data_IF_372176502040
#
_entry.id   IF_372176502040
#
_cell.length_a   1.000
_cell.length_b   1.000
_cell.length_c   1.000
_cell.angle_alpha   90.00
_cell.angle_beta   90.00
_cell.angle_gamma   90.00
#
_symmetry.space_group_name_H-M   'P 1'
#
loop_
_entity.id
_entity.type
_entity.pdbx_description
1 polymer ?
#
# COMPACT_ATOMS: atom_id res chain seq x y z
N UNK A 1 -1.68 8.24 9.47
CA UNK A 1 -1.00 9.16 8.60
C UNK A 1 -1.32 7.91 7.98
N UNK A 2 -1.16 7.91 6.25
CA UNK A 2 -0.66 6.81 5.83
C UNK A 2 0.61 6.53 5.49
N UNK A 3 0.62 5.34 5.39
CA UNK A 3 2.45 4.75 5.59
C UNK A 3 2.67 4.15 7.24
N UNK A 4 1.67 4.57 8.07
CA UNK A 4 1.85 4.00 9.40
C UNK A 4 0.93 3.45 9.48
N UNK A 5 1.56 2.30 10.45
CA UNK A 5 0.53 0.91 10.94
C UNK A 5 0.72 -0.20 10.65
N UNK A 6 0.30 -1.27 11.28
CA UNK A 6 0.86 -2.79 10.80
C UNK A 6 -0.23 -3.76 11.43
N UNK A 7 -1.12 -4.76 11.04
CA UNK A 7 -1.78 -5.43 11.62
C UNK A 7 -0.94 -6.44 12.59
N UNK A 8 0.19 -6.86 12.68
CA UNK A 8 0.58 -7.88 13.31
C UNK A 8 2.25 -7.42 13.61
N UNK A 9 2.66 -7.40 12.78
CA UNK A 9 4.31 -6.65 12.84
C UNK A 9 4.37 -5.44 14.01
N UNK A 10 5.58 -4.93 14.56
CA UNK A 10 5.25 -4.04 15.37
C UNK A 10 7.02 -3.74 15.91
N UNK A 11 7.49 -3.23 16.47
CA UNK A 11 8.67 -2.90 16.76
C UNK A 11 10.07 -3.69 17.36
N UNK A 12 9.53 -4.68 18.06
CA UNK A 12 9.76 -5.69 18.26
C UNK A 12 9.32 -7.30 17.73
N UNK A 13 8.85 -6.90 17.04
CA UNK A 13 8.86 -7.68 15.59
C UNK A 13 8.77 -6.89 14.30
N UNK A 14 9.94 -6.43 13.57
CA UNK A 14 9.80 -5.52 12.62
C UNK A 14 9.25 -6.12 11.46
N UNK A 15 8.69 -5.69 10.60
CA UNK A 15 8.49 -6.21 9.08
C UNK A 15 9.75 -6.09 8.16
N UNK A 16 10.39 -7.27 7.76
CA UNK A 16 11.81 -8.10 6.95
C UNK A 16 11.57 -6.86 5.60
N UNK A 17 10.73 -6.93 5.20
CA UNK A 17 10.78 -5.60 3.62
C UNK A 17 11.14 -4.42 3.94
N UNK A 18 10.14 -3.82 5.02
CA UNK A 18 10.68 -2.31 5.29
C UNK A 18 12.25 -2.83 5.79
N UNK A 19 12.53 -3.19 6.41
CA UNK A 19 13.94 -3.19 7.26
C UNK A 19 15.05 -3.17 5.95
N UNK A 20 15.01 -4.41 4.58
CA UNK A 20 15.58 -4.54 3.40
C UNK A 20 15.91 -3.17 2.56
N UNK A 21 14.85 -2.58 2.36
CA UNK A 21 14.60 -1.39 2.28
C UNK A 21 15.30 -0.20 2.33
N UNK A 22 15.33 -0.66 4.40
CA UNK A 22 15.88 0.99 5.02
C UNK A 22 17.22 0.53 5.03
N UNK A 23 17.63 -0.51 4.99
CA UNK A 23 19.29 -1.03 4.88
C UNK A 23 19.78 -0.47 3.41
N UNK A 24 18.99 -1.04 2.71
CA UNK A 24 19.45 -0.78 1.08
C UNK A 24 19.01 0.77 0.83
N UNK A 25 18.43 1.67 0.88
CA UNK A 25 18.45 2.89 1.39
C UNK A 25 19.44 4.02 1.73
N UNK A 26 20.09 3.54 3.29
CA UNK A 26 21.46 4.12 3.70
C UNK A 26 22.10 3.69 3.58
N UNK A 27 22.40 2.41 2.45
CA UNK A 27 23.76 1.99 1.89
C UNK A 27 23.78 3.03 0.59
N UNK A 28 22.96 3.28 -0.02
CA UNK A 28 22.88 3.36 -1.74
C UNK A 28 22.80 4.95 -2.17
N UNK A 29 21.86 5.17 -1.26
CA UNK A 29 21.57 6.74 -1.74
C UNK A 29 22.76 7.90 -0.78
N UNK A 30 22.45 8.82 -2.30
CA UNK A 30 23.45 10.03 -1.60
C UNK A 30 22.75 11.05 -0.17
N UNK A 31 21.27 10.86 -0.11
CA UNK A 31 20.76 11.36 1.01
C UNK A 31 19.44 10.61 1.21
N UNK A 32 18.76 10.48 2.91
CA UNK A 32 17.82 9.81 2.90
C UNK A 32 16.45 11.50 3.95
N UNK A 33 17.01 12.62 3.58
CA UNK A 33 15.94 13.16 4.61
C UNK A 33 14.98 12.99 4.87
N UNK A 34 13.87 12.44 3.67
CA UNK A 34 12.70 12.24 3.94
C UNK A 34 12.52 10.79 4.46
N UNK A 35 13.10 9.83 4.33
CA UNK A 35 13.43 8.58 5.49
C UNK A 35 13.39 8.99 6.65
N UNK A 36 14.60 9.69 6.49
CA UNK A 36 14.99 10.12 8.15
C UNK A 36 13.91 10.58 9.13
N UNK A 37 13.70 11.73 8.30
CA UNK A 37 12.01 12.43 9.01
C UNK A 37 11.02 11.35 9.06
N UNK A 38 10.64 10.27 8.40
CA UNK A 38 9.52 9.34 8.50
C UNK A 38 10.03 8.45 9.56
N UNK A 39 11.12 8.06 9.80
CA UNK A 39 11.39 7.42 11.06
C UNK A 39 11.60 7.98 12.83
N UNK A 40 11.67 9.08 12.36
CA UNK A 40 11.64 10.17 13.60
C UNK A 40 10.09 10.38 13.84
N UNK A 41 8.86 10.45 12.76
CA UNK A 41 7.40 10.85 12.66
C UNK A 41 7.04 8.49 13.75
N UNK A 42 7.92 7.56 13.34
CA UNK A 42 7.36 6.24 13.50
C UNK A 42 8.27 5.80 14.84
N UNK A 43 8.85 6.76 15.35
CA UNK A 43 9.45 7.24 17.10
C UNK A 43 8.25 7.39 17.81
N UNK A 44 7.86 8.84 17.13
CA UNK A 44 6.74 9.30 17.99
C UNK A 44 4.95 8.73 17.92
N UNK A 45 5.28 7.75 16.59
CA UNK A 45 3.89 6.71 16.36
C UNK A 45 4.36 5.81 17.29
N UNK A 46 4.97 4.80 17.44
CA UNK A 46 5.03 3.62 18.09
C UNK A 46 5.20 4.06 19.47
N UNK A 47 5.53 5.35 20.09
CA UNK A 47 4.81 5.49 21.54
C UNK A 47 3.63 5.57 22.08
N UNK A 48 3.18 5.91 21.26
CA UNK A 48 1.34 5.70 21.16
C UNK A 48 0.69 4.05 21.46
N UNK A 49 1.61 3.49 20.42
CA UNK A 49 0.91 2.34 19.88
C UNK A 49 1.83 1.71 19.66
N UNK A 50 2.49 -0.02 19.60
CA UNK A 50 3.83 -0.33 19.63
C UNK A 50 3.23 -1.25 18.11
N UNK A 51 2.16 -1.36 17.31
CA UNK A 51 2.77 -1.75 15.90
C UNK A 51 1.50 -0.53 15.15
N UNK A 52 2.39 0.66 15.38
CA UNK A 52 2.14 1.77 14.37
C UNK A 52 3.21 2.39 14.18
N UNK A 53 4.16 1.08 13.24
CA UNK A 53 5.33 1.40 12.46
C UNK A 53 5.29 2.01 11.54
N UNK A 54 6.53 2.31 10.70
CA UNK A 54 6.75 2.57 8.93
C UNK A 54 6.28 1.38 8.42
N UNK A 55 5.29 1.24 7.63
CA UNK A 55 4.71 -0.04 6.60
C UNK A 55 5.38 0.24 5.42
N UNK A 56 5.05 -0.79 4.68
CA UNK A 56 5.65 -1.33 3.64
C UNK A 56 5.92 0.11 2.18
N UNK A 57 4.55 0.24 2.04
CA UNK A 57 3.94 1.46 1.83
C UNK A 57 4.74 2.64 1.95
N UNK A 58 4.35 2.99 3.13
CA UNK A 58 4.81 4.39 3.12
C UNK A 58 6.32 4.50 2.96
N UNK A 59 7.31 3.07 3.46
CA UNK A 59 9.03 3.34 3.47
C UNK A 59 9.02 3.30 1.60
N UNK A 60 8.25 2.48 0.96
CA UNK A 60 8.42 2.68 -0.71
C UNK A 60 8.53 4.06 -1.21
N UNK A 61 7.27 4.92 -0.75
CA UNK A 61 6.69 6.18 -0.36
C UNK A 61 8.22 6.98 -0.63
N UNK A 62 8.64 7.47 0.74
CA UNK A 62 9.49 8.10 0.92
C UNK A 62 10.82 7.84 0.48
N UNK A 63 11.48 6.58 0.20
CA UNK A 63 12.64 6.18 -0.38
C UNK A 63 12.44 6.41 -1.70
N UNK A 64 11.58 6.51 -2.83
CA UNK A 64 11.69 7.05 -4.32
C UNK A 64 11.52 8.58 -4.11
N UNK A 65 10.70 8.99 -3.11
CA UNK A 65 11.23 10.65 -3.14
C UNK A 65 12.29 11.12 -2.87
N UNK A 66 13.38 10.35 -2.32
CA UNK A 66 14.61 10.75 -1.69
C UNK A 66 15.62 10.27 -3.21
N UNK A 67 14.99 9.32 -3.35
CA UNK A 67 15.98 8.56 -5.00
C UNK A 67 15.58 9.81 -5.54
N UNK A 68 14.43 10.48 -6.25
CA UNK A 68 14.53 11.21 -7.18
C UNK A 68 15.15 12.71 -6.31
N UNK A 69 15.15 13.29 -5.38
CA UNK A 69 15.80 14.33 -4.76
C UNK A 69 17.57 13.90 -5.33
N UNK A 70 18.07 12.95 -5.01
CA UNK A 70 19.45 12.30 -4.69
C UNK A 70 19.86 12.16 -6.53
N UNK A 71 19.08 12.09 -7.43
CA UNK A 71 19.47 11.99 -8.59
C UNK A 71 19.83 13.36 -9.19
N UNK A 72 20.03 14.28 -8.49
CA UNK A 72 19.99 15.99 -8.80
C UNK A 72 19.81 16.63 -10.06
N UNK A 73 18.58 15.76 -11.06
CA UNK A 73 18.36 15.92 -12.16
C UNK A 73 17.30 16.21 -12.52
N UNK A 74 16.40 16.45 -11.14
CA UNK A 74 15.04 17.30 -11.29
C UNK A 74 15.04 18.84 -10.54
N UNK A 75 14.28 19.50 -10.26
CA UNK A 75 13.80 20.40 -9.67
C UNK A 75 12.40 19.85 -7.96
N UNK A 76 12.38 19.92 -7.05
CA UNK A 76 11.31 19.95 -6.48
C UNK A 76 10.35 20.19 -7.06
N UNK A 77 9.53 21.66 -7.79
CA UNK A 77 8.92 21.38 -8.33
C UNK A 77 8.21 19.95 -9.60
N UNK A 78 9.63 19.77 -10.32
CA UNK A 78 9.18 18.32 -11.23
C UNK A 78 8.87 17.26 -10.59
N UNK A 79 9.74 17.17 -9.28
CA UNK A 79 9.57 15.70 -8.50
C UNK A 79 7.87 15.63 -7.70
N UNK A 80 7.43 17.00 -7.46
CA UNK A 80 6.19 16.85 -6.80
C UNK A 80 5.03 16.66 -8.20
N UNK A 81 5.78 17.17 -9.43
CA UNK A 81 4.92 16.80 -10.35
C UNK A 81 4.64 15.34 -10.68
N UNK A 82 5.60 15.01 -10.74
CA UNK A 82 6.17 12.89 -11.21
C UNK A 82 5.06 12.52 -9.85
N UNK A 83 5.26 12.76 -8.63
CA UNK A 83 4.44 12.16 -7.96
C UNK A 83 2.70 12.25 -8.28
N UNK A 84 2.49 13.76 -8.12
CA UNK A 84 0.88 13.66 -8.70
C UNK A 84 0.63 13.21 -9.70
N UNK A 85 1.09 12.69 -10.92
CA UNK A 85 0.72 12.30 -12.34
C UNK A 85 0.36 10.58 -11.52
N UNK A 86 1.05 10.37 -10.42
CA UNK A 86 0.70 8.67 -9.59
C UNK A 86 1.52 7.77 -10.03
N UNK A 87 2.79 8.46 -10.48
CA UNK A 87 3.76 7.43 -10.51
C UNK A 87 4.44 6.46 -9.68
N UNK A 88 4.02 6.72 -8.66
CA UNK A 88 4.18 5.80 -7.46
C UNK A 88 3.19 4.60 -7.74
N UNK A 89 1.50 4.90 -8.19
CA UNK A 89 0.92 3.74 -8.43
C UNK A 89 1.28 3.31 -9.47
N UNK A 90 1.99 3.57 -10.64
CA UNK A 90 2.12 3.01 -11.92
C UNK A 90 3.49 1.78 -11.73
N UNK A 91 4.55 2.14 -10.64
CA UNK A 91 5.06 1.20 -10.09
C UNK A 91 4.74 0.02 -9.28
N UNK A 92 3.76 0.47 -8.13
CA UNK A 92 2.63 -0.92 -7.47
C UNK A 92 2.39 -1.69 -8.30
N UNK A 93 1.48 -1.15 -9.39
CA UNK A 93 0.32 -1.86 -10.62
C UNK A 93 1.98 -2.60 -11.33
N UNK A 94 2.60 -2.26 -11.80
CA UNK A 94 4.12 -3.07 -12.21
C UNK A 94 3.78 -4.27 -11.71
N UNK A 95 4.77 -3.80 -10.50
CA UNK A 95 4.96 -4.93 -9.50
C UNK A 95 4.06 -6.00 -8.94
N UNK A 96 2.41 -5.67 -8.82
CA UNK A 96 1.81 -6.29 -8.61
C UNK A 96 1.41 -7.63 -9.26
N UNK A 97 1.39 -6.69 -10.87
CA UNK A 97 0.75 -7.32 -11.72
C UNK A 97 1.95 -8.93 -12.16
N UNK A 98 3.19 -8.88 -11.77
CA UNK A 98 3.65 -10.00 -12.19
C UNK A 98 2.87 -11.12 -10.78
N UNK A 99 2.56 -10.95 -9.52
CA UNK A 99 2.06 -11.84 -8.59
C UNK A 99 0.85 -12.06 -9.28
N UNK A 100 -0.39 -11.41 -9.49
CA UNK A 100 -1.43 -11.62 -10.65
C UNK A 100 -1.46 -12.51 -11.80
N UNK A 101 -0.03 -12.52 -12.52
CA UNK A 101 -0.13 -13.32 -13.70
C UNK A 101 0.13 -14.78 -13.25
N UNK A 102 1.40 -14.84 -11.97
CA UNK A 102 1.82 -15.85 -11.17
C UNK A 102 0.50 -16.55 -10.70
N UNK A 103 -0.12 -16.05 -10.04
CA UNK A 103 -1.71 -16.54 -9.46
C UNK A 103 -2.61 -17.05 -10.19
N UNK A 104 -2.72 -16.49 -11.21
CA UNK A 104 -3.25 -16.83 -12.87
C UNK A 104 -2.87 -18.55 -12.89
N UNK A 105 -1.72 -18.30 -13.17
CA UNK A 105 -0.88 -19.58 -13.47
C UNK A 105 -1.07 -20.71 -13.12
N UNK A 106 -0.73 -20.47 -11.37
CA UNK A 106 -1.03 -21.54 -10.14
C UNK A 106 -2.22 -22.09 -10.50
N UNK A 107 -3.30 -21.18 -10.62
CA UNK A 107 -4.46 -21.58 -10.99
C UNK A 107 -5.03 -22.61 -11.70
N UNK A 108 -3.88 -22.50 -12.87
CA UNK A 108 -4.50 -23.32 -14.45
C UNK A 108 -3.35 -24.80 -14.31
N UNK A 109 -2.71 -24.26 -13.31
CA UNK A 109 -1.79 -25.66 -12.89
C UNK A 109 -2.57 -26.15 -12.09
N UNK A 110 -3.31 -26.20 -11.13
CA UNK A 110 -4.05 -26.45 -10.30
C UNK A 110 -4.90 -27.16 -10.39
N UNK A 111 -5.59 -26.87 -11.57
CA UNK A 111 -6.83 -27.29 -12.74
C UNK A 111 -8.25 -26.63 -11.67
N UNK A 112 -8.05 -25.84 -10.86
CA UNK A 112 -9.31 -25.34 -9.86
C UNK A 112 -10.46 -25.19 -10.76
N UNK A 113 -11.59 -25.15 -10.09
CA UNK A 113 -12.68 -25.49 -10.51
C UNK A 113 -13.57 -23.75 -10.62
N UNK A 114 -14.61 -23.87 -11.05
CA UNK A 114 -15.15 -22.53 -10.76
C UNK A 114 -15.51 -21.99 -9.23
N UNK A 115 -15.16 -21.26 -8.89
CA UNK A 115 -15.46 -20.25 -7.47
C UNK A 115 -16.97 -19.68 -7.43
N UNK A 116 -17.77 -19.84 -6.37
CA UNK A 116 -19.11 -18.72 -6.06
C UNK A 116 -19.17 -19.08 -4.43
N UNK A 117 -19.12 -18.06 -4.47
CA UNK A 117 -19.38 -17.59 -3.03
C UNK A 117 -20.54 -18.27 -2.06
N UNK A 118 -20.30 -18.49 -0.62
CA UNK A 118 -21.33 -19.32 0.11
C UNK A 118 -22.38 -17.97 0.19
N UNK A 119 -23.39 -18.31 0.33
CA UNK A 119 -24.65 -17.65 0.94
C UNK A 119 -24.68 -16.98 2.34
N UNK A 120 -24.11 -17.41 2.83
CA UNK A 120 -23.89 -17.39 4.19
C UNK A 120 -22.77 -16.46 4.78
N UNK A 121 -21.94 -15.86 3.91
CA UNK A 121 -21.07 -15.31 3.82
C UNK A 121 -21.31 -13.54 3.38
N UNK A 122 -22.75 -13.73 2.76
CA UNK A 122 -23.74 -12.82 1.95
C UNK A 122 -24.45 -12.07 3.35
N UNK A 123 -24.35 -10.92 3.64
CA UNK A 123 -25.51 -10.56 4.52
C UNK A 123 -26.56 -9.76 3.42
N UNK A 124 -27.85 -10.56 3.23
CA UNK A 124 -28.96 -9.78 2.86
C UNK A 124 -29.54 -9.20 3.07
N UNK A 125 -29.27 -7.71 2.89
CA UNK A 125 -31.07 -6.71 3.18
C UNK A 125 -31.51 -6.06 2.07
N UNK A 126 -32.36 -7.06 2.02
CA UNK A 126 -33.55 -6.42 0.93
C UNK A 126 -34.17 -5.84 1.48
N UNK A 127 -34.81 -4.31 0.44
CA UNK A 127 -36.11 -3.57 0.76
C UNK A 127 -37.28 -4.07 1.03
N UNK A 128 -38.23 -3.36 1.75
CA UNK A 128 -38.84 -3.69 2.10
C UNK A 128 -40.50 -3.44 1.07
N UNK A 129 -41.50 -4.55 0.61
CA UNK A 129 -42.29 -4.37 0.05
C UNK A 129 -42.70 -3.17 -0.42
N UNK A 130 -42.71 -2.27 0.48
CA UNK A 130 -43.47 -1.18 0.08
C UNK A 130 -42.33 0.23 -0.29
N UNK A 131 -41.41 -0.26 0.12
CA UNK A 131 -39.94 1.10 -0.20
C UNK A 131 -40.09 0.52 -2.21
N UNK A 132 -39.98 -0.88 -2.34
CA UNK A 132 -39.97 -0.98 -3.40
C UNK A 132 -40.82 -1.00 -4.67
N UNK A 133 -42.45 -0.74 -4.00
CA UNK A 133 -43.20 -0.06 -4.69
C UNK A 133 -43.15 1.69 -5.00
N UNK A 134 -42.94 2.64 -4.23
CA UNK A 134 -42.62 3.69 -3.91
C UNK A 134 -41.42 3.83 -5.21
N UNK A 135 -40.37 3.34 -5.39
CA UNK A 135 -39.48 3.36 -6.52
C UNK A 135 -39.45 3.37 -7.89
N UNK A 136 -40.93 1.69 -8.12
CA UNK A 136 -41.72 2.20 -9.13
C UNK A 136 -42.63 3.36 -9.65
N UNK A 137 -43.26 3.60 -8.95
CA UNK A 137 -44.25 5.03 -8.82
C UNK A 137 -43.26 6.65 -9.13
N UNK A 138 -42.09 6.15 -8.69
CA UNK A 138 -41.40 7.46 -8.91
C UNK A 138 -40.57 7.67 -10.39
N UNK A 139 -40.55 6.76 -11.12
CA UNK A 139 -40.39 5.98 -12.76
C UNK A 139 -41.24 6.29 -13.62
#
# INVERSE_FOLDING_TARGET
MPGIGHRIKSVQNPDVRVRLLNEWAFKTLPGNDVLEYALEVEKITTSRKNNLILNVDGCVGVIFVDIFRSTGIYTDEEIDDIIDIGTLNGIFVLGRTIGMIGHYLDQKRLHTGLYRQPFDEVFYMLPDHEEVLKHREEK
#
